data_IF_350094204153
#
_entry.id   IF_350094204153
#
_cell.length_a   1.000
_cell.length_b   1.000
_cell.length_c   1.000
_cell.angle_alpha   90.00
_cell.angle_beta   90.00
_cell.angle_gamma   90.00
#
_symmetry.space_group_name_H-M   'P 1'
#
loop_
_entity.id
_entity.type
_entity.pdbx_description
1 polymer ?
#
# COMPACT_ATOMS: atom_id res chain seq x y z
N UNK A 1 4.91 4.26 19.03
CA UNK A 1 5.21 4.82 18.21
C UNK A 1 6.16 4.00 16.99
N UNK A 2 5.74 3.86 15.98
CA UNK A 2 6.83 3.13 14.61
C UNK A 2 7.87 3.33 15.14
N UNK A 3 8.79 2.28 14.68
CA UNK A 3 10.36 2.66 14.59
C UNK A 3 11.11 3.09 12.88
N UNK A 4 11.25 4.27 13.47
CA UNK A 4 12.04 4.60 12.00
C UNK A 4 13.31 3.84 12.08
N UNK A 5 13.69 3.74 10.35
CA UNK A 5 14.78 2.44 10.27
C UNK A 5 15.77 3.58 9.61
N UNK A 6 17.00 3.95 9.22
CA UNK A 6 18.06 4.65 8.69
C UNK A 6 18.26 4.09 7.68
N UNK A 7 18.57 4.68 6.78
CA UNK A 7 19.02 4.58 5.34
C UNK A 7 19.52 3.60 4.96
N UNK A 8 20.66 3.13 6.11
CA UNK A 8 21.27 2.19 5.57
C UNK A 8 20.59 0.54 5.63
N UNK A 9 19.73 0.83 6.42
CA UNK A 9 19.23 -0.38 6.54
C UNK A 9 17.76 -1.11 5.23
N UNK A 10 17.47 -0.08 4.55
CA UNK A 10 17.02 -0.23 3.17
C UNK A 10 17.64 -0.57 2.13
N UNK A 11 17.35 -1.71 0.92
CA UNK A 11 18.00 -1.59 -0.24
C UNK A 11 16.81 -1.04 -1.24
N UNK A 12 17.56 0.04 -2.26
CA UNK A 12 16.73 0.35 -3.34
C UNK A 12 16.63 -1.03 -4.13
N UNK A 13 15.71 -1.23 -4.93
CA UNK A 13 14.63 -2.56 -5.33
C UNK A 13 14.11 -1.55 -6.68
N UNK A 14 14.15 -2.77 -8.03
CA UNK A 14 13.51 -1.92 -9.46
C UNK A 14 12.21 -3.20 -9.21
N UNK A 15 11.45 -3.02 -10.26
CA UNK A 15 9.85 -3.55 -9.70
C UNK A 15 10.44 -5.21 -10.30
N UNK A 16 11.11 -4.88 -11.40
CA UNK A 16 11.69 -6.93 -11.53
C UNK A 16 12.03 -7.30 -10.50
N UNK A 17 12.99 -6.87 -9.47
CA UNK A 17 13.60 -7.65 -8.60
C UNK A 17 12.70 -7.67 -7.18
N UNK A 18 11.30 -6.82 -7.40
CA UNK A 18 10.36 -6.95 -6.23
C UNK A 18 9.46 -8.05 -6.47
N UNK A 19 8.47 -8.14 -7.99
CA UNK A 19 8.21 -9.21 -8.53
C UNK A 19 8.73 -10.78 -7.96
N UNK A 20 10.45 -10.80 -8.59
CA UNK A 20 11.36 -11.88 -7.96
C UNK A 20 10.85 -12.09 -6.41
N UNK A 21 10.97 -11.10 -5.57
CA UNK A 21 10.96 -11.50 -4.22
C UNK A 21 9.20 -12.00 -3.75
N UNK A 22 8.76 -10.99 -4.52
CA UNK A 22 7.47 -11.29 -4.05
C UNK A 22 7.03 -12.95 -4.73
N UNK A 23 7.41 -13.31 -6.18
CA UNK A 23 7.59 -15.00 -6.32
C UNK A 23 8.43 -15.73 -5.09
N UNK A 24 9.47 -14.92 -4.77
CA UNK A 24 9.84 -15.99 -3.99
C UNK A 24 9.30 -16.50 -2.24
N UNK A 25 8.57 -15.29 -2.13
CA UNK A 25 7.75 -15.77 -0.57
C UNK A 25 6.16 -15.88 -0.90
N UNK A 26 6.00 -15.94 -1.77
CA UNK A 26 4.44 -16.43 -2.38
C UNK A 26 4.09 -17.24 -1.92
N UNK A 27 4.98 -18.49 -1.85
CA UNK A 27 3.94 -20.50 -0.43
C UNK A 27 4.40 -19.27 0.87
N UNK A 28 4.99 -18.58 1.32
CA UNK A 28 4.94 -18.36 2.86
C UNK A 28 3.97 -17.32 3.26
N UNK A 29 3.51 -16.55 2.31
CA UNK A 29 2.33 -15.66 2.13
C UNK A 29 1.03 -16.27 1.84
N UNK A 30 0.63 -17.06 1.26
CA UNK A 30 -0.14 -18.00 1.16
C UNK A 30 -0.48 -18.71 1.76
N UNK A 31 0.11 -19.73 2.90
CA UNK A 31 0.17 -20.03 4.01
C UNK A 31 -0.09 -19.18 4.95
N UNK A 32 0.68 -18.30 5.42
CA UNK A 32 0.01 -17.70 6.39
C UNK A 32 -1.40 -16.85 5.93
N UNK A 33 -2.06 -16.61 4.83
CA UNK A 33 -3.22 -16.27 4.79
C UNK A 33 -4.19 -16.81 4.60
N UNK A 34 -4.05 -18.34 4.26
CA UNK A 34 -4.99 -19.40 4.74
C UNK A 34 -5.21 -19.45 5.96
N UNK A 35 -4.14 -20.01 6.72
CA UNK A 35 -4.40 -19.83 8.45
C UNK A 35 -5.42 -18.74 9.31
N UNK A 36 -5.56 -17.65 7.42
CA UNK A 36 -6.71 -16.56 8.66
C UNK A 36 -8.30 -16.63 7.48
N UNK A 37 -8.10 -18.10 6.94
CA UNK A 37 -9.28 -17.82 6.00
C UNK A 37 -9.54 -17.31 5.02
N UNK A 38 -8.01 -15.95 4.61
CA UNK A 38 -8.46 -15.33 3.05
C UNK A 38 -6.99 -15.73 2.08
N UNK A 39 -7.36 -14.78 1.43
CA UNK A 39 -6.00 -14.42 0.31
C UNK A 39 -5.35 -13.85 0.72
N UNK A 40 -3.86 -14.10 -0.01
CA UNK A 40 -2.71 -13.04 0.45
C UNK A 40 -3.57 -11.84 -0.02
N UNK A 41 -3.11 -10.24 0.52
CA UNK A 41 -3.65 -9.52 0.87
C UNK A 41 -2.19 -8.74 0.35
N UNK A 42 -2.34 -7.09 -0.34
CA UNK A 42 -1.82 -5.75 -0.42
C UNK A 42 -2.29 -4.66 0.08
N UNK A 43 -1.71 -4.45 1.11
CA UNK A 43 -2.17 -2.98 1.72
C UNK A 43 -1.65 -2.39 1.69
N UNK A 44 -2.17 -0.54 0.81
CA UNK A 44 -1.45 0.35 0.78
C UNK A 44 -2.00 1.31 1.56
N UNK A 45 -0.42 2.24 1.90
CA UNK A 45 -0.83 2.95 2.77
C UNK A 45 0.38 4.34 2.73
N UNK A 46 0.00 5.65 3.39
CA UNK A 46 1.42 6.43 3.91
C UNK A 46 2.01 5.89 5.16
N UNK A 47 3.11 7.04 5.19
CA UNK A 47 3.63 7.11 6.40
C UNK A 47 3.00 8.34 7.63
N UNK A 48 1.84 8.86 6.70
CA UNK A 48 1.64 10.17 7.39
C UNK A 48 3.09 10.97 8.38
N UNK A 49 4.00 10.51 7.07
CA UNK A 49 5.34 11.53 8.36
C UNK A 49 6.44 12.12 6.77
N UNK A 50 7.67 12.07 7.15
CA UNK A 50 8.52 12.87 5.95
C UNK A 50 8.72 12.14 4.74
N UNK A 51 9.38 12.58 3.44
CA UNK A 51 9.80 12.27 2.69
C UNK A 51 11.32 11.62 3.27
N UNK A 52 11.80 10.20 2.59
CA UNK A 52 13.24 9.99 3.02
C UNK A 52 13.01 9.32 4.84
N UNK A 53 11.99 9.82 5.06
CA UNK A 53 12.03 8.94 6.48
C UNK A 53 11.29 7.58 6.83
N UNK A 54 12.07 6.32 6.82
CA UNK A 54 11.77 5.05 6.49
C UNK A 54 11.26 4.53 8.08
N UNK A 55 10.08 3.85 8.31
CA UNK A 55 9.67 3.20 9.20
C UNK A 55 9.54 1.29 9.19
N UNK A 56 9.96 0.96 10.43
CA UNK A 56 10.01 -0.43 10.44
C UNK A 56 8.49 -1.49 10.07
N UNK A 57 7.55 -0.88 9.97
CA UNK A 57 6.27 -1.40 9.83
C UNK A 57 5.57 -1.68 8.40
N UNK A 58 6.67 -1.57 7.44
CA UNK A 58 5.93 -1.60 6.14
C UNK A 58 7.48 -2.25 5.43
N UNK A 59 7.04 -3.23 4.42
CA UNK A 59 8.17 -4.55 4.02
C UNK A 59 8.65 -3.14 2.73
N UNK A 60 7.58 -2.47 1.67
CA UNK A 60 7.84 -1.78 1.14
C UNK A 60 7.60 -0.16 1.07
N UNK A 61 8.75 0.59 1.16
CA UNK A 61 8.67 2.02 1.14
C UNK A 61 9.01 2.82 -0.14
N UNK A 62 8.16 3.71 -0.52
CA UNK A 62 8.53 4.76 -1.84
C UNK A 62 8.74 6.38 -1.09
N UNK A 63 9.93 6.67 -1.67
CA UNK A 63 10.51 7.85 -1.34
C UNK A 63 9.71 8.49 -2.64
N UNK A 64 10.26 9.92 -2.25
CA UNK A 64 9.83 11.19 -3.03
C UNK A 64 10.09 11.08 -4.57
N UNK A 65 11.24 10.31 -4.97
CA UNK A 65 11.69 10.05 -6.08
C UNK A 65 10.91 8.85 -6.81
N UNK A 66 9.92 8.52 -6.28
CA UNK A 66 9.84 7.22 -7.03
C UNK A 66 10.80 5.99 -6.34
N UNK A 67 11.74 6.01 -5.97
CA UNK A 67 12.56 4.94 -5.34
C UNK A 67 11.54 4.17 -4.89
N UNK A 68 11.86 2.72 -5.20
CA UNK A 68 11.08 1.75 -4.10
C UNK A 68 12.17 0.63 -3.17
N UNK A 69 11.90 0.64 -1.86
CA UNK A 69 12.46 0.71 -0.84
C UNK A 69 12.08 -1.21 -0.19
N UNK A 70 13.38 -1.85 0.13
CA UNK A 70 12.78 -2.70 0.97
C UNK A 70 13.52 -2.67 2.28
N UNK A 71 12.99 -3.61 3.83
CA UNK A 71 14.20 -3.87 4.77
C UNK A 71 15.31 -4.82 4.78
N UNK A 72 16.49 -4.32 4.54
CA UNK A 72 17.57 -5.86 4.46
C UNK A 72 17.67 -6.15 3.25
N UNK A 73 17.33 -7.44 3.41
CA UNK A 73 17.28 -8.53 1.83
C UNK A 73 15.77 -8.19 1.36
N UNK A 74 14.78 -7.39 1.40
CA UNK A 74 13.67 -7.85 1.33
C UNK A 74 12.82 -8.94 1.71
N UNK A 75 13.01 -9.29 3.17
CA UNK A 75 11.89 -10.31 3.56
C UNK A 75 9.74 -10.16 3.05
N UNK A 76 9.29 -10.63 2.74
CA UNK A 76 7.79 -9.88 2.62
C UNK A 76 7.15 -11.00 3.18
N UNK A 77 7.67 -11.72 3.57
CA UNK A 77 6.45 -12.44 5.03
C UNK A 77 6.80 -12.37 6.18
N UNK A 78 7.80 -11.40 6.72
CA UNK A 78 7.37 -11.20 7.95
C UNK A 78 6.24 -10.09 8.68
N UNK A 79 5.92 -10.56 10.07
CA UNK A 79 4.87 -10.01 10.15
C UNK A 79 5.10 -8.53 11.02
N UNK A 80 4.47 -7.77 10.00
CA UNK A 80 4.85 -6.58 10.20
C UNK A 80 3.27 -6.19 10.62
N UNK A 81 3.31 -4.67 11.42
CA UNK A 81 1.94 -3.97 12.26
C UNK A 81 1.61 -3.31 11.62
N UNK A 82 1.06 -3.30 10.31
CA UNK A 82 0.80 -2.03 9.55
C UNK A 82 -0.51 -1.82 9.65
N UNK A 83 -1.60 -2.86 9.30
CA UNK A 83 -2.64 -3.09 9.38
C UNK A 83 -3.87 -4.12 10.34
N UNK A 84 -4.35 -2.86 11.19
CA UNK A 84 -4.86 -3.79 12.36
C UNK A 84 -5.70 -4.98 12.46
N UNK A 85 -5.10 -6.11 12.92
CA UNK A 85 -5.93 -7.43 12.88
C UNK A 85 -6.15 -8.49 11.53
N UNK A 86 -4.98 -7.60 10.19
CA UNK A 86 -5.05 -8.35 8.74
C UNK A 86 -3.19 -8.70 8.80
N UNK A 87 -2.54 -8.35 9.61
CA UNK A 87 -0.79 -8.56 8.93
C UNK A 87 -0.82 -10.15 7.98
N UNK A 88 -1.28 -10.92 8.99
CA UNK A 88 -0.56 -12.02 8.72
C UNK A 88 -0.98 -12.72 7.21
N UNK A 89 -0.02 -12.82 6.65
CA UNK A 89 -0.03 -13.20 5.01
C UNK A 89 -0.86 -12.08 4.29
N UNK A 90 0.06 -10.68 3.87
CA UNK A 90 -0.74 -9.59 3.78
C UNK A 90 1.07 -9.30 3.60
N UNK A 91 0.98 -7.86 2.25
CA UNK A 91 2.47 -7.34 2.42
C UNK A 91 2.07 -5.57 2.23
N UNK A 92 2.76 -4.93 3.16
CA UNK A 92 1.95 -3.46 3.69
C UNK A 92 3.04 -2.44 2.27
N UNK A 93 2.72 -1.53 1.75
CA UNK A 93 3.52 -0.37 0.96
C UNK A 93 3.18 0.40 1.22
N UNK A 94 4.18 1.19 2.10
CA UNK A 94 3.88 2.55 2.16
C UNK A 94 4.84 3.99 0.79
N UNK A 95 3.45 5.18 0.96
CA UNK A 95 4.63 6.17 0.59
C UNK A 95 5.00 6.68 1.88
N UNK A 96 6.08 7.04 1.43
CA UNK A 96 6.58 8.45 2.70
C UNK A 96 6.25 9.50 2.32
N UNK A 97 5.15 9.88 2.85
CA UNK A 97 4.95 11.19 2.43
C UNK A 97 3.88 11.76 3.35
N UNK A 98 2.60 12.84 2.94
CA UNK A 98 1.54 13.37 3.98
C UNK A 98 1.86 13.75 5.25
N UNK A 99 3.07 14.38 5.30
CA UNK A 99 3.65 14.73 6.49
C UNK A 99 2.10 16.42 7.00
N UNK A 100 1.46 15.90 7.93
CA UNK A 100 0.73 17.07 8.61
C UNK A 100 -0.98 16.96 8.08
N UNK A 101 -0.80 15.88 6.82
CA UNK A 101 -2.17 16.05 6.19
C UNK A 101 -3.62 15.45 7.15
N UNK A 102 -4.71 16.52 6.80
CA UNK A 102 -5.74 16.11 7.46
C UNK A 102 -6.85 15.77 6.18
N UNK A 103 -8.14 15.12 6.37
CA UNK A 103 -9.33 14.89 5.43
C UNK A 103 -9.36 15.98 4.07
N UNK A 104 -8.72 17.72 4.55
CA UNK A 104 -9.43 18.61 3.89
C UNK A 104 -7.90 18.74 3.48
N UNK A 105 -6.36 18.84 3.64
CA UNK A 105 -5.56 18.88 2.86
C UNK A 105 -4.44 17.94 3.13
N UNK A 106 -3.60 17.78 2.12
CA UNK A 106 -2.73 16.51 2.09
C UNK A 106 -1.47 17.06 2.98
N UNK A 107 -1.12 18.05 3.66
CA UNK A 107 0.16 18.59 4.14
C UNK A 107 1.41 19.13 2.90
N UNK A 108 2.09 19.37 3.95
CA UNK A 108 3.35 20.04 3.62
C UNK A 108 3.98 18.71 2.40
N UNK A 109 4.36 17.76 2.98
CA UNK A 109 4.73 16.57 1.76
C UNK A 109 3.61 15.79 1.08
N UNK A 110 2.80 16.09 0.47
CA UNK A 110 2.26 15.44 0.03
C UNK A 110 2.49 14.35 -1.53
N UNK A 111 1.50 13.34 -1.15
CA UNK A 111 2.38 12.27 -2.63
C UNK A 111 2.60 12.52 -3.19
N UNK A 112 3.75 12.96 -4.09
CA UNK A 112 4.49 13.30 -5.30
C UNK A 112 3.92 12.37 -6.58
N UNK A 113 4.06 12.86 -7.50
CA UNK A 113 3.04 12.38 -9.34
C UNK A 113 4.13 10.94 -9.11
N UNK A 114 5.94 11.06 -8.87
CA UNK A 114 6.65 9.98 -8.93
C UNK A 114 6.15 9.06 -7.96
N UNK A 115 6.05 9.23 -6.53
CA UNK A 115 5.34 8.01 -5.71
C UNK A 115 4.28 7.43 -6.43
N UNK A 116 2.98 8.09 -6.69
CA UNK A 116 1.70 7.68 -7.10
C UNK A 116 1.77 6.63 -8.11
N UNK A 117 2.85 7.19 -9.15
CA UNK A 117 2.70 6.08 -10.15
C UNK A 117 3.88 4.99 -9.46
N UNK A 118 4.79 5.16 -8.75
CA UNK A 118 5.94 4.29 -8.46
C UNK A 118 4.75 2.83 -7.25
N UNK A 119 4.07 3.86 -6.82
CA UNK A 119 2.82 2.94 -6.26
C UNK A 119 2.18 1.87 -6.91
N UNK A 120 1.50 1.90 -8.41
CA UNK A 120 0.94 1.54 -9.29
C UNK A 120 2.28 0.79 -9.72
N UNK A 121 3.28 0.79 -10.46
CA UNK A 121 4.13 -0.09 -10.84
C UNK A 121 4.18 -1.07 -9.57
N UNK A 122 4.86 -0.90 -8.43
CA UNK A 122 4.77 -1.31 -6.98
C UNK A 122 3.55 -2.65 -6.70
N UNK A 123 2.93 -2.10 -6.79
CA UNK A 123 1.35 -3.04 -7.02
C UNK A 123 1.44 -3.77 -7.69
N UNK A 124 1.56 -3.16 -9.10
CA UNK A 124 1.80 -4.38 -10.27
C UNK A 124 2.69 -5.54 -10.59
N UNK A 125 3.50 -5.28 -9.68
CA UNK A 125 4.91 -6.31 -9.65
C UNK A 125 4.37 -7.36 -8.48
N UNK A 126 4.21 -6.65 -7.23
CA UNK A 126 3.76 -7.62 -6.17
C UNK A 126 2.80 -8.37 -6.59
N UNK A 127 1.80 -8.01 -7.21
CA UNK A 127 0.27 -8.48 -7.84
C UNK A 127 1.07 -9.54 -8.84
N UNK A 128 1.83 -8.97 -9.42
CA UNK A 128 2.13 -10.27 -10.19
C UNK A 128 3.29 -11.84 -10.01
N UNK A 129 3.76 -11.11 -8.91
CA UNK A 129 4.70 -12.44 -8.20
C UNK A 129 4.28 -12.89 -7.66
N UNK A 130 2.71 -12.32 -6.81
CA UNK A 130 1.84 -13.25 -5.69
C UNK A 130 0.80 -14.09 -6.51
N UNK A 131 0.76 -14.06 -7.72
CA UNK A 131 -0.55 -14.34 -8.76
C UNK A 131 -1.98 -13.74 -8.05
N UNK A 132 -1.76 -12.33 -7.89
CA UNK A 132 -2.93 -11.71 -7.56
C UNK A 132 -4.02 -10.86 -8.45
N UNK A 133 -5.41 -10.89 -8.59
CA UNK A 133 -6.02 -10.25 -9.31
C UNK A 133 -5.66 -8.82 -8.52
N UNK A 134 -5.76 -7.78 -9.55
CA UNK A 134 -6.11 -6.10 -9.54
C UNK A 134 -6.95 -6.10 -8.52
N UNK A 135 -7.73 -6.50 -8.02
CA UNK A 135 -8.96 -5.76 -7.29
C UNK A 135 -8.99 -4.94 -6.33
N UNK A 136 -10.40 -5.09 -4.86
CA UNK A 136 -10.49 -4.26 -4.20
C UNK A 136 -10.33 -5.58 -3.02
N UNK A 137 -10.91 -6.53 -3.38
CA UNK A 137 -10.46 -8.14 -2.52
C UNK A 137 -9.54 -8.18 -2.25
N UNK A 138 -8.49 -7.80 -2.92
CA UNK A 138 -6.87 -8.24 -2.77
C UNK A 138 -6.24 -7.52 -2.60
N UNK A 139 -6.40 -5.82 -3.09
CA UNK A 139 -5.44 -4.76 -2.73
C UNK A 139 -6.32 -3.76 -2.34
N UNK A 140 -5.94 -3.56 -0.81
CA UNK A 140 -6.83 -2.14 -0.25
C UNK A 140 -6.12 -1.29 -0.17
N UNK A 141 -6.55 0.00 0.27
CA UNK A 141 -5.74 1.40 1.00
C UNK A 141 -6.05 0.77 2.16
N UNK A 142 -5.20 1.20 3.06
CA UNK A 142 -5.59 1.50 5.10
C UNK A 142 -7.00 1.35 5.26
N UNK A 143 -7.15 2.99 4.38
CA UNK A 143 -8.78 3.53 4.22
C UNK A 143 -9.92 1.95 4.39
N UNK A 144 -9.53 1.70 2.88
CA UNK A 144 -10.70 0.77 2.73
C UNK A 144 -10.46 -0.48 3.45
N UNK A 145 -9.61 -1.59 3.76
CA UNK A 145 -9.24 -2.37 4.61
C UNK A 145 -9.94 -1.68 6.24
N UNK A 146 -9.78 -0.72 6.27
CA UNK A 146 -10.84 0.03 7.89
C UNK A 146 -11.72 -0.41 8.24
N UNK A 147 -12.39 0.08 6.56
CA UNK A 147 -13.46 -0.15 6.41
C UNK A 147 -14.28 -1.51 6.19
N UNK A 148 -13.52 -2.47 6.16
CA UNK A 148 -13.42 -3.99 5.66
C UNK A 148 -14.19 -3.83 4.10
N UNK A 149 -14.17 -2.86 3.23
CA UNK A 149 -14.31 -3.07 2.24
C UNK A 149 -14.51 -4.30 1.04
N UNK A 150 -13.78 -5.46 1.73
CA UNK A 150 -12.95 -6.79 0.78
C UNK A 150 -13.98 -8.11 1.37
N UNK A 151 -14.77 -7.31 2.63
CA UNK A 151 -16.16 -8.19 3.27
C UNK A 151 -15.48 -8.90 4.39
N UNK A 152 -13.71 -8.72 4.67
CA UNK A 152 -13.57 -9.27 6.11
C UNK A 152 -13.73 -8.56 6.94
N UNK A 153 -14.40 -9.18 8.01
CA UNK A 153 -14.84 -8.39 9.41
C UNK A 153 -13.91 -8.71 10.69
N UNK A 154 -12.51 -8.41 10.14
CA UNK A 154 -11.63 -8.89 11.45
C UNK A 154 -11.97 -7.82 12.56
N UNK A 155 -12.49 -7.05 12.50
CA UNK A 155 -12.53 -5.61 13.38
C UNK A 155 -13.89 -4.93 13.50
N UNK A 156 -13.49 -4.12 14.34
CA UNK A 156 -15.25 -2.99 14.08
C UNK A 156 -14.62 -1.84 12.86
N UNK A 157 -15.31 -1.42 12.09
CA UNK A 157 -15.10 -0.47 11.18
C UNK A 157 -14.26 0.82 12.06
N UNK A 158 -13.17 1.48 11.46
CA UNK A 158 -12.49 2.57 11.95
C UNK A 158 -11.77 3.45 10.75
N UNK A 159 -12.46 3.12 9.31
CA UNK A 159 -11.89 3.69 7.89
C UNK A 159 -12.68 5.26 7.90
N UNK A 160 -12.40 5.92 6.78
CA UNK A 160 -13.13 7.07 6.38
C UNK A 160 -14.53 7.07 5.70
N UNK A 161 -15.44 5.50 6.08
CA UNK A 161 -16.81 5.55 6.36
C UNK A 161 -17.58 5.60 7.24
N UNK A 162 -16.16 5.29 8.89
CA UNK A 162 -16.86 4.95 9.98
C UNK A 162 -16.49 6.32 11.14
N UNK A 163 -15.42 5.59 12.05
CA UNK A 163 -14.41 6.85 12.72
C UNK A 163 -13.21 7.68 12.34
N UNK A 164 -13.17 6.83 10.85
CA UNK A 164 -11.87 7.89 9.84
C UNK A 164 -10.27 8.27 10.59
N UNK A 165 -10.43 7.15 11.42
CA UNK A 165 -9.42 6.80 12.58
C UNK A 165 -7.60 6.69 11.44
N UNK A 166 -8.27 5.73 10.15
CA UNK A 166 -7.25 5.92 9.19
C UNK A 166 -8.27 6.11 7.93
N UNK A 167 -7.36 7.01 6.86
CA UNK A 167 -7.75 7.66 5.90
C UNK A 167 -6.69 7.56 4.66
N UNK A 168 -6.11 6.23 5.07
CA UNK A 168 -4.38 6.11 3.78
C UNK A 168 -5.01 6.20 2.34
N UNK A 169 -4.54 6.94 1.52
CA UNK A 169 -4.79 7.35 -0.05
C UNK A 169 -6.62 7.35 -0.42
N UNK A 170 -6.78 7.44 0.46
CA UNK A 170 -8.74 8.11 0.09
C UNK A 170 -8.36 9.00 -0.88
N UNK A 171 -7.80 9.81 -1.35
CA UNK A 171 -7.88 10.96 -2.14
C UNK A 171 -5.72 11.20 -2.65
N UNK A 172 -5.68 11.63 -3.90
CA UNK A 172 -4.16 11.34 -4.30
C UNK A 172 -3.92 13.15 -4.32
N UNK A 173 -4.80 14.09 -4.66
CA UNK A 173 -4.77 15.09 -4.94
C UNK A 173 -4.19 15.80 -6.30
N UNK A 174 -4.48 14.73 -7.10
CA UNK A 174 -4.52 14.85 -8.83
C UNK A 174 -5.75 15.03 -9.17
N UNK A 175 -5.56 15.18 -10.90
CA UNK A 175 -7.14 15.66 -11.11
C UNK A 175 -8.17 14.15 -11.52
N UNK A 176 -7.61 12.95 -10.96
CA UNK A 176 -8.17 11.82 -11.11
C UNK A 176 -8.69 11.79 -9.59
N UNK A 177 -8.14 11.91 -9.12
CA UNK A 177 -8.37 11.83 -6.99
C UNK A 177 -8.16 13.27 -6.39
N UNK A 178 -9.30 14.00 -6.49
CA UNK A 178 -8.78 15.52 -6.63
C UNK A 178 -9.40 15.83 -5.01
N UNK A 179 -10.28 15.13 -3.94
CA UNK A 179 -10.85 15.16 -2.80
C UNK A 179 -11.02 14.19 -2.03
N UNK A 180 -11.27 14.42 -0.96
CA UNK A 180 -11.38 13.73 0.26
C UNK A 180 -13.40 13.38 0.35
N UNK A 181 -13.11 12.13 -0.88
CA UNK A 181 -14.88 11.72 -1.21
C UNK A 181 -14.68 10.02 -0.63
N UNK A 182 -15.46 9.30 0.69
CA UNK A 182 -15.14 8.17 0.49
C UNK A 182 -16.43 7.27 0.37
N UNK A 183 -17.73 8.02 -0.37
CA UNK A 183 -18.75 7.72 -0.42
C UNK A 183 -19.09 7.42 -2.00
N UNK A 184 -17.52 8.05 -3.41
CA UNK A 184 -17.88 7.80 -4.33
C UNK A 184 -17.48 6.46 -5.03
N UNK A 185 -18.38 6.81 -6.16
CA UNK A 185 -18.46 5.53 -6.95
C UNK A 185 -18.04 5.64 -8.37
N UNK A 186 -17.38 6.47 -8.75
CA UNK A 186 -17.42 6.80 -10.20
C UNK A 186 -15.85 6.94 -10.37
N UNK A 187 -14.74 5.99 -9.35
CA UNK A 187 -13.52 5.70 -9.24
C UNK A 187 -12.47 6.63 -8.60
N UNK A 188 -12.88 7.61 -8.82
CA UNK A 188 -12.35 8.89 -8.19
C UNK A 188 -11.72 8.61 -6.90
N UNK A 189 -11.76 7.76 -6.07
CA UNK A 189 -10.81 6.84 -5.22
C UNK A 189 -9.56 7.04 -5.16
N UNK A 190 -9.11 7.23 -4.05
CA UNK A 190 -7.18 7.27 -4.93
C UNK A 190 -6.57 5.33 -4.53
N UNK A 191 -7.93 5.23 -3.84
CA UNK A 191 -7.50 3.02 -4.19
C UNK A 191 -8.22 2.82 -5.41
N UNK A 192 -9.02 3.22 -6.08
CA UNK A 192 -9.37 3.02 -7.27
C UNK A 192 -8.51 3.29 -8.30
N UNK A 193 -8.17 4.72 -8.58
CA UNK A 193 -7.03 5.34 -9.34
C UNK A 193 -5.73 4.57 -9.36
N UNK A 194 -5.33 3.84 -7.92
CA UNK A 194 -4.12 2.95 -7.96
C UNK A 194 -3.95 1.82 -8.41
N UNK A 195 -5.26 0.90 -8.28
CA UNK A 195 -5.60 -0.17 -8.74
C UNK A 195 -5.82 -0.15 -10.20
N UNK A 196 -6.53 1.10 -11.19
CA UNK A 196 -6.72 1.58 -12.60
C UNK A 196 -5.64 1.56 -12.66
N UNK A 197 -4.19 2.42 -12.35
CA UNK A 197 -3.16 2.46 -12.98
C UNK A 197 -2.17 1.32 -12.66
N UNK A 198 -2.07 0.78 -11.81
CA UNK A 198 -1.94 -1.10 -11.76
C UNK A 198 -1.92 -1.93 -12.44
N UNK A 199 -3.34 -1.60 -12.87
CA UNK A 199 -3.97 -2.65 -14.31
C UNK A 199 -3.54 -2.01 -15.81
N UNK A 200 -2.93 -0.64 -15.35
CA UNK A 200 -2.80 -0.57 -17.03
C UNK A 200 -1.18 -0.80 -17.15
N UNK A 201 -0.17 -0.64 -15.71
CA UNK A 201 1.35 -1.23 -15.94
C UNK A 201 1.47 -2.57 -16.29
N UNK A 202 0.33 -3.66 -15.61
CA UNK A 202 0.47 -4.96 -15.58
C UNK A 202 0.13 -5.24 -17.25
N UNK A 203 -0.84 -4.65 -18.11
CA UNK A 203 -1.43 -5.07 -19.15
C UNK A 203 -0.08 -4.29 -20.41
N UNK A 204 0.88 -3.61 -19.88
CA UNK A 204 2.13 -3.01 -20.92
C UNK A 204 3.09 -3.56 -20.63
N UNK A 205 3.62 -4.05 -19.25
CA UNK A 205 5.16 -5.20 -18.86
C UNK A 205 5.70 -3.64 -18.73
N UNK A 206 5.21 -2.85 -18.38
CA UNK A 206 5.99 -2.01 -17.87
C UNK A 206 5.73 -1.27 -16.37
N UNK A 207 7.13 -2.28 -15.73
CA UNK A 207 7.39 -2.43 -14.77
C UNK A 207 8.83 -3.30 -14.43
#
# INVERSE_FOLDING_TARGET
MSAVLPRSAMHRVTCTELRELAAAYRPALMYAAARCARETKLYLHWTAGHYGQFFADYHVQIDADGGIYVIGAGALDELLAATYLRNSGSVSIALLAACGATTDDLGTEPPTAAQIESMAQTTAALADGLWLTIDKERILTHGEAADNEDGIRAHAPYGPRSTCERWDLEYLGTEESPVFDPWATDGTRGGDVLRGKAQYYRAHGIF
#
